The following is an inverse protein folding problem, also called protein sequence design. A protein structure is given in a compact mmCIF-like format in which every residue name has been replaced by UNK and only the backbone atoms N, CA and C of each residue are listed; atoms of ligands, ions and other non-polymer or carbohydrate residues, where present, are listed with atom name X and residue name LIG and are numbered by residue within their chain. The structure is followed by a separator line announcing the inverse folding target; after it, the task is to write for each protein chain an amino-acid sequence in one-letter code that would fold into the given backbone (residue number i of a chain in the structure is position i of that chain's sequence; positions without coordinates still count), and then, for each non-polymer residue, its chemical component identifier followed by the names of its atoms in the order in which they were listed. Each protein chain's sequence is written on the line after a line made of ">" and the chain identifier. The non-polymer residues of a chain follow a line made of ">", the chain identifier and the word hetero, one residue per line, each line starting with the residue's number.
data_IF_350396192068
#
_entry.id   IF_350396192068
#
_cell.length_a   1.000
_cell.length_b   1.000
_cell.length_c   1.000
_cell.angle_alpha   90.00
_cell.angle_beta   90.00
_cell.angle_gamma   90.00
#
_symmetry.space_group_name_H-M   'P 1'
#
loop_
_entity.id
_entity.type
_entity.pdbx_description
1 polymer ?
#
# COMPACT_ATOMS: atom_id res chain seq x y z
N UNK A 1 -11.45 16.35 -0.18
CA UNK A 1 -9.93 16.15 -0.26
C UNK A 1 -9.54 14.93 0.47
N UNK A 2 -9.75 13.82 0.49
CA UNK A 2 -9.72 12.81 1.28
C UNK A 2 -8.38 12.17 1.24
N UNK A 3 -7.23 12.54 2.26
CA UNK A 3 -5.97 12.08 1.84
C UNK A 3 -6.06 10.71 2.43
N UNK A 4 -6.30 9.60 2.08
CA UNK A 4 -6.68 7.92 2.59
C UNK A 4 -4.88 8.15 2.91
N UNK A 5 -5.27 8.60 4.56
CA UNK A 5 -4.40 8.30 5.66
C UNK A 5 -3.74 6.84 5.74
N UNK A 6 -3.11 6.14 5.20
CA UNK A 6 -2.91 4.50 5.70
C UNK A 6 -2.57 4.46 6.60
N UNK A 7 -3.28 3.70 7.73
CA UNK A 7 -3.12 3.15 8.90
C UNK A 7 -1.29 2.94 9.34
N UNK A 8 -0.84 3.51 10.31
CA UNK A 8 0.31 2.79 11.05
C UNK A 8 0.50 1.23 10.89
N UNK A 9 -0.74 0.62 11.05
CA UNK A 9 -0.53 -0.56 11.66
C UNK A 9 -0.68 -1.58 9.64
N UNK A 10 -1.18 -0.58 9.09
CA UNK A 10 -0.85 -1.47 7.13
C UNK A 10 0.44 -1.53 6.83
N UNK A 11 1.63 -0.31 7.68
CA UNK A 11 2.55 -0.96 7.34
C UNK A 11 3.58 -1.87 8.28
N UNK A 12 3.11 -1.79 9.03
CA UNK A 12 3.23 -2.95 10.13
C UNK A 12 2.93 -4.42 9.42
N UNK A 13 1.80 -4.34 8.75
CA UNK A 13 1.28 -5.63 8.17
C UNK A 13 1.98 -6.58 7.77
N UNK A 14 2.05 -8.14 8.21
CA UNK A 14 2.76 -9.22 7.53
C UNK A 14 3.07 -9.35 6.37
N UNK A 15 1.62 -8.99 5.61
CA UNK A 15 1.32 -9.38 3.90
C UNK A 15 2.54 -7.83 3.44
N UNK A 16 2.77 -6.38 4.07
CA UNK A 16 3.24 -5.20 3.52
C UNK A 16 4.90 -5.93 3.70
N UNK A 17 5.42 -6.92 4.68
CA UNK A 17 7.00 -7.19 5.27
C UNK A 17 7.27 -8.43 4.12
N UNK A 18 5.97 -9.18 3.99
CA UNK A 18 6.28 -10.40 2.96
C UNK A 18 6.40 -9.69 1.20
N UNK A 19 5.80 -8.50 1.03
CA UNK A 19 6.24 -8.01 -0.33
C UNK A 19 7.35 -7.47 -0.65
N UNK A 20 7.46 -6.48 1.04
CA UNK A 20 8.59 -5.77 0.59
C UNK A 20 10.26 -6.63 0.60
N UNK A 21 9.78 -8.10 1.18
CA UNK A 21 10.72 -8.87 1.04
C UNK A 21 10.78 -9.29 -0.16
N UNK A 22 9.83 -9.74 -0.82
CA UNK A 22 9.98 -10.60 -2.01
C UNK A 22 10.01 -9.36 -3.41
N UNK A 23 9.80 -8.19 -2.60
CA UNK A 23 10.35 -6.87 -4.07
C UNK A 23 11.89 -6.75 -3.57
N UNK A 24 12.79 -7.22 -2.53
CA UNK A 24 13.95 -6.53 -1.80
C UNK A 24 13.46 -4.73 -1.91
N UNK A 25 12.43 -4.78 -1.18
CA UNK A 25 12.41 -3.22 -0.87
C UNK A 25 12.12 -2.84 1.01
N UNK A 26 11.79 -1.49 0.89
CA UNK A 26 10.45 -0.87 1.94
C UNK A 26 9.69 -1.43 2.25
N UNK A 27 9.04 -1.92 3.32
CA UNK A 27 7.38 -1.48 3.49
C UNK A 27 6.60 -0.87 2.91
N UNK A 28 7.37 0.44 3.19
CA UNK A 28 6.97 2.13 2.79
C UNK A 28 7.12 2.47 1.34
N UNK A 29 8.06 1.45 0.47
CA UNK A 29 8.04 1.49 -0.76
C UNK A 29 7.13 0.73 -1.62
N UNK A 30 6.44 -0.36 -1.11
CA UNK A 30 5.23 -1.20 -1.80
C UNK A 30 3.79 -0.15 -1.72
N UNK A 31 4.10 0.27 -0.13
CA UNK A 31 2.64 0.80 -0.34
C UNK A 31 2.66 1.92 -1.25
N UNK A 32 3.71 2.95 -1.41
CA UNK A 32 4.24 3.98 -2.53
C UNK A 32 3.82 3.59 -3.62
N UNK A 33 4.13 2.13 -4.39
CA UNK A 33 4.06 1.55 -5.53
C UNK A 33 2.34 0.81 -5.26
N UNK A 34 1.74 0.86 -4.17
CA UNK A 34 -0.01 0.87 -4.27
C UNK A 34 -0.93 1.68 -4.26
N UNK A 35 -0.63 2.90 -3.98
CA UNK A 35 -1.21 3.86 -3.96
C UNK A 35 -1.02 4.93 -5.62
N UNK A 36 0.72 4.48 -5.95
CA UNK A 36 1.11 5.09 -7.52
C UNK A 36 -0.48 3.94 -8.57
N UNK A 37 -0.62 2.65 -7.91
CA UNK A 37 -0.89 1.75 -9.04
C UNK A 37 -2.54 1.65 -8.82
N UNK A 38 -2.63 1.95 -7.59
CA UNK A 38 -4.62 2.20 -7.45
C UNK A 38 -5.34 3.31 -7.29
N UNK A 39 -4.76 4.07 -8.58
CA UNK A 39 -5.19 5.20 -8.73
C UNK A 39 -6.03 6.23 -7.75
N UNK A 40 -5.57 6.36 -6.54
CA UNK A 40 -6.04 7.53 -5.87
C UNK A 40 -5.07 8.61 -5.88
N UNK A 41 -5.31 9.45 -7.14
CA UNK A 41 -4.80 10.43 -7.42
C UNK A 41 -3.61 11.18 -6.49
N UNK A 42 -2.49 11.39 -6.43
CA UNK A 42 -0.91 12.14 -5.61
C UNK A 42 -0.05 11.52 -6.24
N UNK A 43 0.08 11.00 -8.20
CA UNK A 43 1.47 11.15 -8.58
C UNK A 43 1.93 12.50 -8.34
N UNK A 44 1.97 13.04 -7.42
CA UNK A 44 2.68 14.85 -7.35
C UNK A 44 4.07 14.30 -6.74
N UNK A 45 5.01 13.89 -7.73
CA UNK A 45 6.27 13.70 -7.37
C UNK A 45 7.32 12.60 -7.28
N UNK A 46 7.82 12.59 -8.71
CA UNK A 46 9.20 12.02 -8.82
C UNK A 46 10.23 10.86 -8.67
N UNK A 47 9.69 9.86 -8.18
CA UNK A 47 10.16 8.55 -8.85
C UNK A 47 9.55 7.40 -9.54
N UNK A 48 9.61 6.36 -10.43
CA UNK A 48 9.00 5.34 -10.89
C UNK A 48 9.19 4.40 -9.67
N UNK A 49 7.97 3.92 -9.49
CA UNK A 49 7.25 2.77 -8.86
C UNK A 49 8.58 1.85 -8.42
N UNK A 50 9.38 1.69 -7.69
CA UNK A 50 10.56 0.46 -7.60
C UNK A 50 10.00 -0.63 -7.55
N UNK A 51 8.69 -1.21 -7.48
CA UNK A 51 7.70 -2.40 -7.53
C UNK A 51 6.55 -2.29 -7.98
N UNK A 52 6.44 -2.84 -9.34
CA UNK A 52 5.41 -3.02 -10.02
C UNK A 52 4.59 -4.20 -9.00
N UNK A 53 3.53 -4.31 -8.20
CA UNK A 53 2.76 -5.25 -7.76
C UNK A 53 1.73 -6.00 -8.86
N UNK A 54 1.72 -7.47 -8.53
CA UNK A 54 0.55 -8.07 -9.01
C UNK A 54 -0.44 -7.50 -8.55
N UNK A 55 -1.70 -7.77 -10.04
CA UNK A 55 -2.98 -7.77 -9.74
C UNK A 55 -3.54 -8.30 -8.55
N UNK A 56 -3.25 -9.86 -7.97
CA UNK A 56 -3.30 -10.66 -6.61
C UNK A 56 -2.46 -9.95 -5.48
N UNK A 57 -1.68 -9.01 -5.74
CA UNK A 57 -1.07 -8.63 -4.78
C UNK A 57 -1.91 -7.07 -3.99
N UNK A 58 -1.89 -6.42 -5.04
CA UNK A 58 -2.66 -5.02 -5.06
C UNK A 58 -4.43 -5.26 -4.74
N UNK A 59 -4.83 -6.57 -4.96
CA UNK A 59 -6.15 -7.25 -4.50
C UNK A 59 -6.07 -7.22 -2.94
N UNK A 60 -4.86 -8.31 -2.49
CA UNK A 60 -4.57 -8.12 -1.20
C UNK A 60 -4.71 -7.23 -0.37
N UNK A 61 -3.67 -6.37 -1.12
CA UNK A 61 -3.02 -4.78 -0.40
C UNK A 61 -4.15 -3.93 -0.38
N UNK A 62 -5.50 -3.98 -1.06
CA UNK A 62 -6.65 -3.54 -1.00
C UNK A 62 -7.81 -4.04 -0.06
N UNK A 63 -7.80 -5.23 -0.14
CA UNK A 63 -8.62 -5.87 1.05
C UNK A 63 -8.53 -5.40 2.59
N UNK A 64 -7.03 -5.44 2.58
CA UNK A 64 -6.39 -5.36 3.50
C UNK A 64 -6.41 -3.68 4.35
N UNK A 65 -6.40 -3.13 3.56
CA UNK A 65 -6.91 -1.70 3.63
C UNK A 65 -8.11 -1.07 3.93
N UNK A 66 -9.23 -2.08 3.10
CA UNK A 66 -10.12 -2.18 3.62
C UNK A 66 -10.81 -2.30 4.84
N UNK A 67 -9.99 -3.61 5.65
CA UNK A 67 -10.28 -4.05 7.08
C UNK A 67 -9.60 -2.98 8.28
N UNK A 68 -8.06 -2.63 7.64
CA UNK A 68 -8.01 -1.53 8.39
C UNK A 68 -8.56 -0.21 8.74
N UNK A 69 -9.02 0.09 7.39
CA UNK A 69 -9.84 1.25 7.49
C UNK A 69 -11.29 1.28 8.12
N UNK A 70 -11.65 -0.27 8.37
CA UNK A 70 -13.15 -0.51 9.09
C UNK A 70 -12.90 -0.48 10.30
N UNK A 71 -11.80 -1.10 11.11
CA UNK A 71 -11.56 -1.36 12.13
C UNK A 71 -11.78 0.19 13.02
N UNK A 72 -11.28 0.90 12.60
CA UNK A 72 -11.70 2.69 13.58
C UNK A 72 -12.89 3.53 13.58
N UNK A 73 -13.82 2.67 13.40
CA UNK A 73 -15.01 2.79 13.32
C UNK A 73 -16.11 2.21 15.13
N UNK A 74 -15.45 1.39 15.26
CA UNK A 74 -16.28 0.93 17.07
C UNK A 74 -15.99 1.97 18.03
#
# INVERSE_FOLDING_TARGET
>A
MDKQLIPDSFYQDEVVGLLANRYHTDPKSIVRSFLAQSDCQTATGTEPPKAILEENEMQILKDLLKYTSKQNCE
#
